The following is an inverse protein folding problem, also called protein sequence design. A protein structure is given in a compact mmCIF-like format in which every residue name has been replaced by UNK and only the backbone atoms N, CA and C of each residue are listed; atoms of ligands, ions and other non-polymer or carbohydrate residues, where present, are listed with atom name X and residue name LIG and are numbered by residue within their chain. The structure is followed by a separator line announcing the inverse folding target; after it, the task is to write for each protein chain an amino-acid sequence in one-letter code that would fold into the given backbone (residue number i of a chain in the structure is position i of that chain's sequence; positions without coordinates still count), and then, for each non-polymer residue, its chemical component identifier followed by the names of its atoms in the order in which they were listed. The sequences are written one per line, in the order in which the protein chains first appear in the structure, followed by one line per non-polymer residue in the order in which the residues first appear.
data_IF_124817010378
#
_entry.id   IF_124817010378
#
_cell.length_a   1.000
_cell.length_b   1.000
_cell.length_c   1.000
_cell.angle_alpha   90.00
_cell.angle_beta   90.00
_cell.angle_gamma   90.00
#
_symmetry.space_group_name_H-M   'P 1'
#
loop_
_entity.id
_entity.type
_entity.pdbx_description
1 polymer ?
#
# COMPACT_ATOMS: atom_id res chain seq x y z
N UNK A 1 -4.86 -29.91 -34.47
CA UNK A 1 -6.36 -29.80 -33.23
C UNK A 1 -7.39 -29.77 -33.92
N UNK A 2 -8.15 -30.98 -33.29
CA UNK A 2 -9.39 -31.03 -34.29
C UNK A 2 -10.53 -30.06 -32.98
N UNK A 3 -11.40 -28.82 -33.37
CA UNK A 3 -12.29 -28.63 -32.77
C UNK A 3 -13.42 -29.34 -32.95
N UNK A 4 -14.30 -30.55 -32.25
CA UNK A 4 -15.34 -30.69 -32.39
C UNK A 4 -16.47 -29.80 -32.93
N UNK A 5 -17.04 -29.93 -34.37
CA UNK A 5 -18.41 -29.14 -34.42
C UNK A 5 -19.27 -30.30 -33.39
N UNK A 6 -20.16 -29.67 -32.41
CA UNK A 6 -21.30 -30.40 -32.12
C UNK A 6 -22.57 -30.29 -33.08
N UNK A 7 -22.56 -31.77 -34.11
CA UNK A 7 -23.45 -31.70 -34.53
C UNK A 7 -24.75 -32.21 -33.99
N UNK A 8 -25.67 -32.17 -33.15
CA UNK A 8 -26.46 -32.74 -33.02
C UNK A 8 -27.64 -32.13 -32.39
N UNK A 9 -28.91 -31.76 -33.24
CA UNK A 9 -30.16 -32.01 -32.69
C UNK A 9 -31.00 -31.50 -34.23
N UNK A 10 -31.20 -32.92 -34.89
CA UNK A 10 -32.42 -32.65 -35.25
C UNK A 10 -33.59 -32.94 -34.83
N UNK A 11 -34.89 -32.34 -34.58
CA UNK A 11 -35.80 -32.78 -33.65
C UNK A 11 -37.05 -31.32 -33.82
N UNK A 12 -37.41 -31.27 -35.29
CA UNK A 12 -38.59 -30.90 -35.37
C UNK A 12 -39.30 -29.57 -34.33
N UNK A 13 -39.25 -28.37 -34.63
CA UNK A 13 -40.39 -26.67 -34.62
C UNK A 13 -39.89 -25.53 -35.28
N UNK A 14 -40.10 -25.31 -36.19
CA UNK A 14 -40.19 -24.05 -36.41
C UNK A 14 -40.13 -23.00 -35.53
N UNK A 15 -38.95 -22.57 -34.16
CA UNK A 15 -38.49 -21.72 -33.25
C UNK A 15 -37.65 -20.83 -33.87
N UNK A 16 -37.94 -20.35 -35.00
CA UNK A 16 -36.44 -19.15 -35.51
C UNK A 16 -36.57 -18.32 -34.31
N UNK A 17 -34.94 -18.60 -33.88
CA UNK A 17 -34.39 -17.35 -33.30
C UNK A 17 -34.99 -15.81 -33.09
N UNK A 18 -36.17 -15.51 -32.16
CA UNK A 18 -36.51 -14.27 -32.91
C UNK A 18 -35.72 -13.20 -33.04
N UNK A 19 -36.00 -12.74 -34.15
CA UNK A 19 -34.81 -11.06 -34.90
C UNK A 19 -34.50 -10.17 -33.26
N UNK A 20 -35.21 -10.06 -32.56
CA UNK A 20 -35.47 -9.64 -30.91
C UNK A 20 -34.29 -9.85 -30.53
N UNK A 21 -34.66 -11.44 -29.65
CA UNK A 21 -33.48 -12.08 -29.05
C UNK A 21 -31.98 -11.95 -29.76
N UNK A 22 -31.75 -12.41 -30.64
CA UNK A 22 -31.01 -12.03 -31.48
C UNK A 22 -30.10 -10.53 -31.27
N UNK A 23 -30.45 -9.55 -31.30
CA UNK A 23 -29.96 -8.39 -31.43
C UNK A 23 -29.94 -7.84 -29.75
N UNK A 24 -30.63 -8.37 -28.64
CA UNK A 24 -30.13 -8.30 -27.63
C UNK A 24 -29.29 -9.47 -27.28
N UNK A 25 -29.25 -10.31 -27.64
CA UNK A 25 -27.84 -11.12 -27.33
C UNK A 25 -26.32 -10.34 -28.02
N UNK A 26 -26.58 -9.80 -29.24
CA UNK A 26 -25.53 -8.53 -29.88
C UNK A 26 -25.60 -7.57 -28.90
N UNK A 27 -26.08 -6.69 -28.38
CA UNK A 27 -26.26 -5.97 -27.46
C UNK A 27 -25.51 -6.17 -26.52
N UNK A 28 -25.71 -7.01 -25.45
CA UNK A 28 -25.30 -7.77 -24.15
C UNK A 28 -23.60 -8.01 -24.58
N UNK A 29 -23.78 -8.52 -25.81
CA UNK A 29 -22.33 -8.96 -26.37
C UNK A 29 -20.96 -7.73 -26.53
N UNK A 30 -21.48 -6.74 -27.31
CA UNK A 30 -21.07 -5.69 -27.75
C UNK A 30 -21.01 -4.98 -25.88
N UNK A 31 -21.72 -4.78 -25.18
CA UNK A 31 -21.70 -4.27 -23.79
C UNK A 31 -20.63 -4.93 -23.04
N UNK A 32 -20.37 -6.15 -23.38
CA UNK A 32 -19.59 -7.15 -22.12
C UNK A 32 -18.38 -7.06 -22.95
N UNK A 33 -18.01 -6.86 -24.53
CA UNK A 33 -16.55 -6.31 -24.93
C UNK A 33 -16.11 -5.15 -24.44
N UNK A 34 -16.86 -4.02 -24.72
CA UNK A 34 -16.38 -2.80 -24.10
C UNK A 34 -16.17 -2.68 -22.78
N UNK A 35 -16.54 -3.62 -21.70
CA UNK A 35 -16.36 -3.41 -20.20
C UNK A 35 -15.23 -4.40 -20.21
N UNK A 36 -15.13 -5.56 -21.04
CA UNK A 36 -13.66 -6.47 -20.83
C UNK A 36 -12.45 -5.79 -21.55
N UNK A 37 -12.96 -4.84 -22.47
CA UNK A 37 -11.91 -4.27 -23.30
C UNK A 37 -11.38 -2.30 -22.18
N UNK A 38 -11.94 -2.11 -21.72
CA UNK A 38 -12.05 -1.26 -20.50
C UNK A 38 -11.01 -1.71 -19.27
N UNK A 39 -11.88 -2.72 -18.86
CA UNK A 39 -10.37 -3.73 -17.76
C UNK A 39 -9.13 -4.21 -18.11
N UNK A 40 -9.42 -4.72 -19.68
CA UNK A 40 -7.75 -5.03 -20.04
C UNK A 40 -7.09 -3.92 -19.80
N UNK A 41 -7.64 -2.64 -20.39
CA UNK A 41 -6.92 -1.51 -20.53
C UNK A 41 -6.14 -1.08 -18.79
N UNK A 42 -7.28 -0.65 -17.97
CA UNK A 42 -7.19 -0.61 -16.37
C UNK A 42 -6.03 -1.81 -15.93
N UNK A 43 -6.07 -2.68 -16.16
CA UNK A 43 -4.88 -3.88 -16.50
C UNK A 43 -3.69 -3.77 -16.38
N UNK A 44 -3.54 -3.42 -17.97
CA UNK A 44 -2.31 -2.77 -17.95
C UNK A 44 -1.79 -1.15 -18.14
N UNK A 45 -2.46 -0.77 -17.50
CA UNK A 45 -1.55 0.53 -16.56
C UNK A 45 -1.43 0.49 -15.53
N UNK A 46 -2.11 -0.30 -14.68
CA UNK A 46 -1.90 -0.86 -13.22
C UNK A 46 -0.45 -1.78 -13.72
N UNK A 47 -0.26 -2.20 -14.57
CA UNK A 47 0.65 -3.48 -14.45
C UNK A 47 2.35 -2.26 -14.91
N UNK A 48 2.01 -1.52 -15.74
CA UNK A 48 2.98 -0.79 -16.40
C UNK A 48 3.72 0.01 -15.17
N UNK A 49 2.43 0.70 -13.94
CA UNK A 49 2.94 1.70 -12.62
C UNK A 49 3.74 0.54 -11.96
N UNK A 50 3.47 -0.68 -11.88
CA UNK A 50 3.83 -1.80 -11.09
C UNK A 50 5.61 -1.86 -11.44
N UNK A 51 5.49 -1.85 -12.53
CA UNK A 51 7.25 -2.35 -13.43
C UNK A 51 7.65 -1.34 -12.98
N UNK A 52 7.08 0.32 -12.84
CA UNK A 52 7.91 1.02 -12.64
C UNK A 52 8.33 1.74 -11.34
N UNK A 53 7.62 1.45 -10.18
CA UNK A 53 7.76 1.14 -8.95
C UNK A 53 8.83 0.21 -8.73
N UNK A 54 8.93 -1.23 -9.25
CA UNK A 54 9.40 -2.47 -9.44
C UNK A 54 11.36 -1.70 -9.72
N UNK A 55 11.36 -1.24 -11.01
CA UNK A 55 12.67 -0.50 -11.26
C UNK A 55 12.92 0.24 -10.47
N UNK A 56 12.16 1.39 -9.71
CA UNK A 56 12.81 2.21 -8.94
C UNK A 56 13.31 1.70 -7.96
N UNK A 57 12.43 0.42 -7.21
CA UNK A 57 13.12 -0.61 -5.92
C UNK A 57 14.26 -0.95 -6.31
N UNK A 58 14.85 -1.61 -7.61
CA UNK A 58 16.04 -2.12 -8.53
C UNK A 58 16.85 -1.17 -8.56
N UNK A 59 16.74 -0.09 -8.74
CA UNK A 59 17.82 0.75 -8.88
C UNK A 59 18.07 1.49 -6.95
N UNK A 60 16.91 1.37 -6.47
CA UNK A 60 17.48 1.90 -4.76
C UNK A 60 18.33 0.39 -4.14
N UNK A 61 18.10 -0.92 -4.66
CA UNK A 61 18.63 -1.76 -4.18
C UNK A 61 20.38 -1.54 -4.52
N UNK A 62 20.56 -1.62 -6.05
CA UNK A 62 21.67 -1.42 -6.60
C UNK A 62 23.00 -0.56 -6.06
N UNK A 63 22.23 0.63 -5.67
CA UNK A 63 22.99 2.04 -5.93
C UNK A 63 23.13 2.02 -3.77
N UNK A 64 22.30 1.26 -3.07
CA UNK A 64 22.28 1.44 -1.77
C UNK A 64 23.46 0.98 -1.42
N UNK A 65 24.38 1.84 -0.44
CA UNK A 65 25.05 1.42 0.83
C UNK A 65 24.63 0.58 1.60
N UNK A 66 23.85 0.59 2.08
CA UNK A 66 22.51 0.28 3.00
C UNK A 66 22.32 -1.78 2.90
N UNK A 67 23.22 -2.40 2.60
CA UNK A 67 23.06 -3.79 3.13
C UNK A 67 21.65 -4.57 3.44
N UNK A 68 21.44 -3.92 4.56
CA UNK A 68 20.61 -4.90 5.37
C UNK A 68 19.20 -4.39 4.66
N UNK A 69 18.75 -2.72 4.28
CA UNK A 69 17.52 -2.66 4.06
C UNK A 69 17.23 -3.79 2.70
N UNK A 70 18.66 -3.00 1.84
CA UNK A 70 18.56 -3.73 0.03
C UNK A 70 18.21 -5.51 0.76
N UNK A 71 18.67 -6.53 1.40
CA UNK A 71 18.01 -7.70 1.78
C UNK A 71 16.48 -7.84 2.71
N UNK A 72 15.99 -6.77 3.33
CA UNK A 72 14.90 -6.38 3.88
C UNK A 72 13.90 -6.45 2.59
N UNK A 73 14.17 -5.46 1.59
CA UNK A 73 13.41 -5.28 0.82
C UNK A 73 13.03 -6.37 -0.60
N UNK A 74 14.54 -7.05 -0.71
CA UNK A 74 14.27 -8.65 -1.54
C UNK A 74 13.57 -9.20 -1.04
N UNK A 75 13.87 -9.60 0.34
CA UNK A 75 12.33 -10.12 1.06
C UNK A 75 11.38 -10.12 0.89
N UNK A 76 11.02 -9.06 1.10
CA UNK A 76 9.25 -8.08 1.16
C UNK A 76 9.07 -8.60 -0.40
N UNK A 77 9.63 -8.51 -1.13
CA UNK A 77 9.81 -9.10 -3.00
C UNK A 77 9.05 -10.65 -2.88
N UNK A 78 10.28 -11.16 -2.36
CA UNK A 78 10.04 -12.66 -2.36
C UNK A 78 8.57 -13.03 -1.60
N UNK A 79 8.00 -12.45 -0.37
CA UNK A 79 6.75 -12.54 -0.25
C UNK A 79 5.65 -12.42 -0.89
N UNK A 80 5.90 -11.64 -1.86
CA UNK A 80 4.82 -10.79 -3.23
C UNK A 80 4.47 -9.86 -2.23
N UNK A 81 4.57 -8.98 -1.55
CA UNK A 81 4.55 -7.50 -0.55
C UNK A 81 4.45 -6.78 -1.91
N UNK A 82 3.52 -5.86 -1.82
CA UNK A 82 3.23 -4.84 -3.38
C UNK A 82 4.24 -3.66 -3.57
N UNK A 83 4.89 -3.94 -4.48
CA UNK A 83 6.43 -2.52 -4.69
C UNK A 83 6.03 -1.44 -3.73
N UNK A 84 4.37 -0.86 -4.68
CA UNK A 84 3.79 0.67 -3.63
C UNK A 84 4.08 0.93 -2.71
N UNK A 85 4.22 -0.57 -1.93
CA UNK A 85 3.77 -0.63 -0.22
C UNK A 85 4.85 -0.46 0.09
N UNK A 86 6.34 -1.20 -0.66
CA UNK A 86 7.66 -1.02 0.26
C UNK A 86 8.41 -0.19 0.02
N UNK A 87 7.82 0.39 -1.11
CA UNK A 87 8.26 2.00 -1.43
C UNK A 87 7.97 3.12 -0.50
N UNK A 88 6.75 2.93 -0.03
CA UNK A 88 5.90 3.51 1.09
C UNK A 88 6.70 3.72 2.28
N UNK A 89 7.33 2.27 2.69
CA UNK A 89 7.80 2.15 3.75
C UNK A 89 9.44 2.39 3.74
N UNK A 90 9.73 2.61 2.76
CA UNK A 90 11.19 3.04 2.63
C UNK A 90 11.26 4.77 2.41
N UNK A 91 10.43 5.50 1.72
CA UNK A 91 10.68 6.63 1.90
C UNK A 91 11.05 7.48 3.14
N UNK A 92 10.74 7.36 4.24
CA UNK A 92 11.40 8.16 5.43
C UNK A 92 12.34 7.99 5.20
N UNK A 93 13.02 9.09 5.51
CA UNK A 93 15.14 9.50 5.52
C UNK A 93 15.33 9.27 4.48
N UNK A 94 15.24 9.09 3.08
CA UNK A 94 15.23 8.57 1.78
C UNK A 94 14.94 9.37 0.41
N UNK A 95 15.44 10.64 0.89
CA UNK A 95 14.99 11.76 -0.60
C UNK A 95 15.55 11.38 -1.84
N UNK A 96 15.99 10.45 -2.68
CA UNK A 96 16.66 10.19 -4.05
C UNK A 96 15.15 9.44 -4.13
N UNK A 97 14.87 8.63 -2.98
CA UNK A 97 13.64 7.63 -3.26
C UNK A 97 12.11 8.43 -3.52
N UNK A 98 12.27 9.51 -2.78
CA UNK A 98 10.94 10.64 -2.66
C UNK A 98 11.20 11.35 -4.13
N UNK A 99 12.60 11.48 -4.45
CA UNK A 99 12.84 12.62 -5.33
C UNK A 99 12.28 12.16 -6.89
N UNK A 100 12.43 10.98 -6.93
CA UNK A 100 12.09 10.06 -8.05
C UNK A 100 10.63 9.44 -8.14
N UNK A 101 9.98 9.44 -7.02
CA UNK A 101 8.52 9.51 -7.00
C UNK A 101 7.38 10.87 -7.28
N UNK A 102 8.39 11.56 -6.93
CA UNK A 102 7.80 13.12 -6.82
C UNK A 102 7.18 13.52 -5.76
N UNK A 103 7.32 12.47 -4.63
CA UNK A 103 6.64 12.95 -3.08
C UNK A 103 7.90 13.60 -2.13
N UNK A 104 7.59 14.58 -1.61
CA UNK A 104 8.65 15.09 -1.00
C UNK A 104 7.97 14.97 0.77
N UNK A 105 8.79 14.89 1.29
CA UNK A 105 8.33 14.87 3.21
C UNK A 105 9.45 15.94 3.84
N UNK A 106 9.21 17.06 3.36
CA UNK A 106 9.76 18.13 3.70
C UNK A 106 8.86 19.15 5.34
N UNK A 107 9.94 18.50 6.21
CA UNK A 107 9.49 19.10 7.56
C UNK A 107 10.33 20.23 7.68
N UNK A 108 10.32 21.03 6.52
CA UNK A 108 11.11 22.21 6.48
C UNK A 108 10.99 22.81 8.06
N UNK A 109 12.05 24.34 8.07
CA UNK A 109 12.16 24.72 9.43
C UNK A 109 10.89 25.82 8.76
N UNK A 110 10.39 26.01 7.81
CA UNK A 110 9.23 26.77 7.19
C UNK A 110 7.77 26.52 7.13
N UNK A 111 7.18 27.43 6.89
CA UNK A 111 5.72 26.51 7.34
C UNK A 111 5.22 25.95 5.78
N UNK A 112 4.48 25.05 5.78
CA UNK A 112 3.90 23.68 4.71
C UNK A 112 3.25 24.78 3.89
N UNK A 113 3.64 24.80 2.65
CA UNK A 113 3.08 25.14 1.19
C UNK A 113 3.44 23.93 0.39
N UNK A 114 2.64 23.28 0.74
CA UNK A 114 2.13 22.13 -0.30
C UNK A 114 1.66 22.82 -1.67
N UNK A 115 2.36 22.86 -3.10
CA UNK A 115 2.00 23.57 -4.02
C UNK A 115 0.76 23.42 -4.83
N UNK A 116 -0.45 23.99 -3.45
CA UNK A 116 -1.87 24.07 -4.54
C UNK A 116 -2.80 24.11 -3.58
N UNK A 117 -2.50 23.79 -2.08
CA UNK A 117 -3.92 24.03 -0.67
C UNK A 117 -3.76 25.09 -0.08
N UNK A 118 -4.57 26.03 -0.27
CA UNK A 118 -5.12 27.28 0.61
C UNK A 118 -5.02 27.13 2.25
N UNK A 119 -4.78 27.39 2.66
CA UNK A 119 -3.93 27.53 4.01
C UNK A 119 -5.50 27.22 4.89
N UNK A 120 -6.33 27.05 4.59
CA UNK A 120 -7.85 26.32 5.57
C UNK A 120 -7.82 24.99 5.23
N UNK A 121 -7.29 24.32 4.35
CA UNK A 121 -7.05 23.09 4.50
C UNK A 121 -6.06 22.43 5.63
N UNK A 122 -5.38 23.14 6.31
CA UNK A 122 -4.19 22.80 7.03
C UNK A 122 -4.42 22.22 8.20
N UNK A 123 -5.55 23.10 8.95
CA UNK A 123 -6.00 22.87 10.15
C UNK A 123 -6.73 21.35 10.29
N UNK A 124 -7.95 21.34 9.10
CA UNK A 124 -8.65 20.20 9.16
C UNK A 124 -7.92 18.95 8.77
N UNK A 125 -6.29 18.66 8.32
CA UNK A 125 -5.77 17.74 7.78
C UNK A 125 -4.94 17.34 9.50
N UNK A 126 -4.81 18.41 10.12
CA UNK A 126 -4.21 17.74 12.19
C UNK A 126 -5.34 17.47 12.70
N UNK A 127 -6.75 17.99 12.43
CA UNK A 127 -7.67 16.95 13.36
C UNK A 127 -8.10 16.04 12.95
N UNK A 128 -7.57 15.55 11.61
CA UNK A 128 -7.81 14.02 10.99
C UNK A 128 -6.33 13.04 11.26
N UNK A 129 -5.76 13.95 12.22
CA UNK A 129 -4.57 12.87 12.26
C UNK A 129 -4.29 12.66 13.83
N UNK A 130 -5.06 13.12 14.96
CA UNK A 130 -5.63 12.56 16.17
C UNK A 130 -6.24 11.18 15.99
N UNK A 131 -5.40 10.61 15.99
CA UNK A 131 -6.30 9.26 15.98
C UNK A 131 -5.56 8.38 17.69
N UNK A 132 -6.61 8.40 18.74
CA UNK A 132 -5.67 7.75 20.02
C UNK A 132 -5.13 6.70 20.08
N UNK A 133 -5.71 5.89 19.30
CA UNK A 133 -4.46 4.44 18.78
C UNK A 133 -3.23 4.98 18.40
N UNK A 134 -2.99 5.41 17.46
CA UNK A 134 -1.66 5.48 17.19
C UNK A 134 -0.98 6.66 18.31
N UNK A 135 -1.74 8.03 18.60
CA UNK A 135 -1.21 8.66 19.89
C UNK A 135 -0.38 7.42 21.09
N UNK A 136 -0.76 6.58 21.66
CA UNK A 136 -0.24 5.48 22.19
C UNK A 136 1.01 4.91 21.82
N UNK A 137 1.50 4.70 20.56
CA UNK A 137 2.46 4.25 20.33
C UNK A 137 3.82 4.53 20.61
N UNK A 138 3.90 6.03 20.89
CA UNK A 138 5.14 6.99 20.80
C UNK A 138 5.30 6.67 22.95
N UNK A 139 4.59 5.93 23.63
CA UNK A 139 4.87 5.65 25.06
C UNK A 139 6.13 4.85 25.32
N UNK A 140 6.46 4.65 23.72
CA UNK A 140 7.62 2.94 23.80
C UNK A 140 8.81 3.36 24.18
N UNK A 141 9.24 4.99 24.12
CA UNK A 141 10.35 5.45 24.24
C UNK A 141 10.96 5.66 25.49
N UNK A 142 10.34 5.26 26.95
CA UNK A 142 10.72 5.76 28.19
C UNK A 142 10.87 6.82 28.89
N UNK A 143 10.50 6.59 30.03
CA UNK A 143 9.98 7.43 31.21
C UNK A 143 10.54 9.15 31.36
N UNK A 144 11.55 9.38 31.02
CA UNK A 144 12.60 10.45 31.31
C UNK A 144 12.98 11.48 29.63
N UNK A 145 12.45 11.10 28.76
CA UNK A 145 12.50 11.73 27.06
C UNK A 145 11.28 11.68 26.83
N UNK A 146 11.05 12.83 26.36
CA UNK A 146 9.47 13.15 25.33
C UNK A 146 10.18 13.05 23.62
N UNK A 147 9.46 12.10 23.36
CA UNK A 147 9.61 12.10 21.86
C UNK A 147 9.65 13.13 20.74
N UNK A 148 10.93 13.66 20.63
CA UNK A 148 10.75 15.12 19.88
C UNK A 148 9.60 15.53 18.80
N UNK A 149 8.85 16.25 18.80
CA UNK A 149 7.43 16.61 17.78
C UNK A 149 7.69 16.91 16.69
N UNK A 150 9.02 17.19 16.62
CA UNK A 150 9.27 16.85 14.78
C UNK A 150 9.71 15.58 14.21
N UNK A 151 10.13 14.45 14.88
CA UNK A 151 9.62 13.50 14.75
C UNK A 151 8.43 12.60 14.92
N UNK A 152 8.01 13.00 15.77
CA UNK A 152 6.59 12.37 15.79
C UNK A 152 5.88 12.88 14.36
N UNK A 153 5.91 14.43 13.81
CA UNK A 153 5.12 14.70 12.54
C UNK A 153 5.56 13.78 11.92
N UNK A 154 7.06 13.80 11.75
CA UNK A 154 7.56 13.31 10.55
C UNK A 154 6.78 11.46 10.30
N UNK A 155 6.52 10.87 11.43
CA UNK A 155 6.33 9.65 11.78
C UNK A 155 4.98 8.82 11.05
N UNK A 156 3.53 10.23 12.17
CA UNK A 156 2.81 10.10 11.39
C UNK A 156 2.25 10.67 9.86
N UNK A 157 2.92 11.80 9.53
CA UNK A 157 3.05 12.02 7.95
C UNK A 157 3.65 10.57 7.18
N UNK A 158 4.54 10.10 7.81
CA UNK A 158 4.66 8.57 6.95
C UNK A 158 3.44 7.52 7.04
N UNK A 159 3.32 7.70 8.24
CA UNK A 159 2.31 6.35 8.50
C UNK A 159 1.10 7.11 7.41
N UNK A 160 0.35 7.95 7.37
CA UNK A 160 -0.44 8.39 6.30
C UNK A 160 -0.14 7.69 5.19
N UNK A 161 0.97 8.34 4.24
CA UNK A 161 1.75 8.21 3.62
C UNK A 161 1.59 6.22 3.27
N UNK A 162 1.85 5.56 4.51
CA UNK A 162 1.83 3.82 4.12
C UNK A 162 0.59 3.80 3.83
N UNK A 163 -0.69 4.26 4.50
CA UNK A 163 -1.81 4.13 4.51
C UNK A 163 -2.39 4.53 3.25
N UNK A 164 -2.02 5.52 2.41
CA UNK A 164 -2.65 6.14 0.66
C UNK A 164 -1.98 5.00 -0.10
N UNK A 165 -0.34 4.35 0.18
CA UNK A 165 -0.31 3.61 -0.78
C UNK A 165 -0.98 2.08 -0.45
N UNK A 166 -1.54 1.81 0.40
CA UNK A 166 -1.99 0.70 0.91
C UNK A 166 -3.98 0.40 0.53
N UNK A 167 -4.66 2.02 0.63
CA UNK A 167 -5.66 2.14 0.69
C UNK A 167 -6.36 1.73 -1.10
N UNK A 168 -5.73 2.27 -2.17
CA UNK A 168 -6.13 1.19 -3.03
C UNK A 168 -6.47 0.03 -3.99
N UNK A 169 -5.39 -1.04 -2.85
CA UNK A 169 -5.17 -2.83 -2.80
C UNK A 169 -5.13 -2.86 -1.73
N UNK A 170 -6.14 -3.17 -0.77
CA UNK A 170 -6.64 -2.96 0.67
C UNK A 170 -6.51 -4.52 0.84
N UNK A 171 -7.01 -5.36 0.00
CA UNK A 171 -7.26 -7.03 -0.46
C UNK A 171 -5.86 -7.28 -0.39
N UNK A 172 -5.06 -7.01 -1.48
CA UNK A 172 -3.54 -7.50 -1.64
C UNK A 172 -2.78 -7.04 -0.43
N UNK A 173 -2.53 -5.92 0.02
CA UNK A 173 -1.65 -5.72 1.47
C UNK A 173 -2.12 -7.05 2.27
N UNK A 174 -3.76 -6.69 3.18
CA UNK A 174 -3.98 -7.72 3.67
C UNK A 174 -3.81 -9.73 3.44
N UNK A 175 -3.88 -9.82 2.42
CA UNK A 175 -3.42 -11.17 2.16
C UNK A 175 -1.73 -11.25 1.85
N UNK A 176 -1.18 -10.33 1.96
CA UNK A 176 0.19 -10.23 1.86
C UNK A 176 1.26 -9.92 3.37
N UNK A 177 0.37 -9.04 3.98
CA UNK A 177 1.26 -8.91 5.18
C UNK A 177 -0.10 -9.61 6.42
N UNK A 178 -0.36 -10.50 6.67
CA UNK A 178 -1.16 -11.21 7.47
C UNK A 178 -0.63 -10.75 8.94
N UNK A 179 -1.67 -9.58 9.39
CA UNK A 179 -1.38 -9.83 10.66
C UNK A 179 -2.75 -9.89 11.09
N UNK A 180 -4.47 -9.92 10.22
CA UNK A 180 -5.43 -9.94 10.50
C UNK A 180 -6.13 -10.58 9.67
N UNK A 181 -5.35 -11.53 8.79
CA UNK A 181 -6.21 -12.94 8.10
C UNK A 181 -5.96 -13.76 8.76
N UNK A 182 -7.21 -14.29 9.42
CA UNK A 182 -7.96 -15.44 10.29
C UNK A 182 -6.96 -16.74 9.89
N UNK A 183 -5.87 -16.60 8.70
CA UNK A 183 -5.35 -17.89 7.60
C UNK A 183 -4.40 -18.22 9.03
N UNK A 184 -4.12 -19.51 9.93
CA UNK A 184 -3.28 -19.80 10.66
C UNK A 184 -1.81 -20.59 9.72
N UNK A 185 -2.42 -20.84 8.64
CA UNK A 185 -1.20 -21.14 7.72
C UNK A 185 -0.51 -19.86 7.17
N UNK A 186 -0.65 -19.09 7.28
CA UNK A 186 -0.29 -17.61 6.09
C UNK A 186 1.50 -17.20 7.20
N UNK A 187 2.57 -17.30 6.63
CA UNK A 187 3.53 -17.50 7.32
C UNK A 187 3.70 -16.18 8.19
N UNK A 188 3.85 -15.93 9.28
CA UNK A 188 4.45 -14.95 10.16
C UNK A 188 5.41 -14.07 9.43
N UNK A 189 6.06 -15.02 8.36
CA UNK A 189 7.59 -14.60 7.97
C UNK A 189 6.92 -12.71 7.45
N UNK A 190 6.37 -12.65 6.70
CA UNK A 190 6.22 -11.22 5.71
C UNK A 190 5.75 -10.40 6.39
N UNK A 191 4.99 -10.32 7.85
CA UNK A 191 5.12 -9.75 8.63
C UNK A 191 6.15 -9.24 9.44
N UNK A 192 7.38 -10.29 10.07
CA UNK A 192 8.63 -10.03 10.56
C UNK A 192 9.14 -9.58 9.76
N UNK A 193 9.31 -9.28 8.31
CA UNK A 193 10.08 -8.39 7.41
C UNK A 193 9.45 -7.27 7.03
N UNK A 194 8.31 -7.04 7.14
CA UNK A 194 7.37 -5.38 7.15
C UNK A 194 8.27 -4.80 8.65
N UNK A 195 7.71 -5.91 9.77
CA UNK A 195 8.25 -4.71 11.16
C UNK A 195 9.73 -4.38 10.79
N UNK A 196 10.56 -5.63 10.65
CA UNK A 196 12.08 -5.61 10.67
C UNK A 196 12.55 -4.32 9.56
N UNK A 197 11.74 -4.10 8.20
CA UNK A 197 12.14 -2.94 7.38
C UNK A 197 11.45 -1.98 8.18
N UNK A 198 10.31 -1.60 8.62
CA UNK A 198 9.89 -0.34 9.03
C UNK A 198 11.01 -0.47 10.30
N UNK A 199 11.20 -0.71 10.93
CA UNK A 199 12.46 -0.64 12.52
C UNK A 199 13.77 -0.36 11.89
N UNK A 200 13.96 -0.55 10.26
CA UNK A 200 15.01 0.18 9.92
C UNK A 200 15.48 1.21 9.33
N UNK A 201 14.39 1.20 8.70
CA UNK A 201 14.38 2.72 8.33
C UNK A 201 13.42 3.77 9.46
N UNK A 202 13.22 3.82 10.52
CA UNK A 202 12.98 4.28 11.73
C UNK A 202 14.13 4.75 12.40
N UNK A 203 15.19 3.36 12.66
CA UNK A 203 16.50 3.16 13.41
C UNK A 203 16.87 4.35 12.29
N UNK A 204 17.30 4.24 10.97
CA UNK A 204 18.13 5.19 10.17
C UNK A 204 17.59 6.97 9.97
N UNK A 205 16.86 6.75 10.35
CA UNK A 205 15.50 8.40 10.00
C UNK A 205 16.03 9.17 11.41
N UNK A 206 16.07 8.13 12.77
CA UNK A 206 15.86 8.76 13.81
C UNK A 206 17.19 9.10 14.25
N UNK A 207 18.78 8.39 13.76
CA UNK A 207 19.76 8.40 14.09
C UNK A 207 20.20 10.06 12.66
N UNK A 208 19.80 9.98 11.81
CA UNK A 208 19.94 11.37 11.30
C UNK A 208 19.59 12.48 12.33
N UNK A 209 18.43 12.14 12.99
CA UNK A 209 18.22 13.51 13.81
C UNK A 209 18.65 13.23 15.24
N UNK A 210 19.79 12.48 15.21
CA UNK A 210 20.15 12.54 17.02
C UNK A 210 19.39 11.89 17.89
N UNK A 211 18.50 10.87 17.50
CA UNK A 211 17.80 10.41 18.01
C UNK A 211 18.22 8.50 18.14
N UNK A 212 18.64 8.34 19.19
CA UNK A 212 19.04 6.87 18.93
C UNK A 212 18.44 5.97 20.08
N UNK A 213 17.62 5.39 19.93
CA UNK A 213 16.96 4.70 20.66
C UNK A 213 16.89 2.88 20.69
N UNK A 214 16.98 2.01 21.69
CA UNK A 214 17.09 0.86 21.46
C UNK A 214 16.47 0.13 20.43
N UNK A 215 17.47 -0.99 19.89
CA UNK A 215 16.71 -1.45 18.14
C UNK A 215 15.45 -2.76 18.91
N UNK A 216 15.38 -3.04 20.22
CA UNK A 216 14.06 -3.90 20.78
C UNK A 216 12.87 -2.86 20.98
N UNK A 217 13.18 -1.32 21.33
CA UNK A 217 12.11 -0.35 21.27
C UNK A 217 11.87 -0.36 19.85
N UNK A 218 12.24 0.19 18.78
CA UNK A 218 12.62 0.13 17.45
C UNK A 218 11.38 -0.63 16.82
N UNK A 219 11.68 -2.09 17.25
CA UNK A 219 11.17 -3.20 16.62
C UNK A 219 9.51 -3.21 17.20
N UNK A 220 9.62 -2.89 18.92
CA UNK A 220 8.26 -3.26 19.46
C UNK A 220 7.18 -1.86 19.10
N UNK A 221 7.80 -0.56 18.63
CA UNK A 221 7.07 0.59 18.02
C UNK A 221 6.60 0.35 16.65
N UNK A 222 7.60 -0.27 15.69
CA UNK A 222 7.66 -0.87 13.98
C UNK A 222 6.36 -1.54 14.07
N UNK A 223 6.29 -2.54 15.00
CA UNK A 223 5.44 -3.90 14.99
C UNK A 223 3.62 -3.10 15.43
N UNK A 224 3.60 -2.01 16.27
CA UNK A 224 2.65 -1.51 16.68
C UNK A 224 2.17 -0.29 15.96
N UNK A 225 3.14 0.14 15.64
CA UNK A 225 2.71 1.25 14.23
C UNK A 225 2.26 0.57 12.86
N UNK A 226 2.91 -0.68 12.20
CA UNK A 226 2.45 -1.87 11.45
C UNK A 226 0.64 -1.95 11.44
N UNK A 227 0.44 -2.48 12.71
CA UNK A 227 -0.59 -3.08 13.46
C UNK A 227 -1.84 -1.42 13.18
N UNK A 228 -1.46 -0.45 13.80
CA UNK A 228 -2.48 0.73 13.49
C UNK A 228 -2.47 0.63 12.11
N UNK A 229 -1.64 0.84 11.12
CA UNK A 229 -1.87 1.42 9.76
C UNK A 229 -2.58 -0.20 8.76
N UNK A 230 -2.34 -1.08 9.39
CA UNK A 230 -3.04 -2.05 8.76
C UNK A 230 -4.62 -2.49 8.82
N UNK A 231 -4.79 -2.78 10.24
CA UNK A 231 -6.36 -2.08 11.00
C UNK A 231 -6.79 -0.80 10.50
N UNK A 232 -6.48 0.32 10.07
CA UNK A 232 -7.29 1.42 9.60
C UNK A 232 -7.62 0.75 8.02
N UNK A 233 -6.29 0.19 7.15
CA UNK A 233 -6.92 -0.45 5.90
C UNK A 233 -8.12 -1.44 5.96
N UNK A 234 -8.29 -2.39 7.12
CA UNK A 234 -8.64 -3.38 7.14
C UNK A 234 -10.35 -2.53 7.62
N UNK A 235 -10.31 -1.63 8.50
CA UNK A 235 -11.42 -0.93 9.10
C UNK A 235 -12.49 -0.14 7.20
N UNK A 236 -11.37 0.56 6.43
CA UNK A 236 -12.29 0.97 5.63
C UNK A 236 -12.17 -0.23 4.45
N UNK A 237 -12.05 -1.04 4.36
CA UNK A 237 -12.94 -2.46 3.43
C UNK A 237 -14.22 -2.88 4.47
N UNK A 238 -14.32 -3.12 5.70
CA UNK A 238 -15.56 -3.02 6.38
C UNK A 238 -16.63 -2.34 6.07
N UNK A 239 -16.16 -1.23 6.65
CA UNK A 239 -17.12 0.32 6.48
C UNK A 239 -17.57 0.29 4.66
N UNK A 240 -17.01 0.17 3.84
CA UNK A 240 -17.48 0.25 2.14
C UNK A 240 -18.21 -1.07 2.16
N UNK A 241 -18.01 -2.19 2.56
CA UNK A 241 -19.05 -3.25 2.72
C UNK A 241 -20.48 -3.00 3.47
N UNK A 242 -20.01 -2.36 4.28
CA UNK A 242 -21.63 -2.31 5.06
C UNK A 242 -22.50 -0.76 4.17
N UNK A 243 -21.73 0.03 3.31
CA UNK A 243 -22.64 0.86 2.57
C UNK A 243 -23.01 0.23 1.18
N UNK A 244 -22.84 -0.63 0.69
CA UNK A 244 -23.07 -1.51 -0.59
C UNK A 244 -23.95 -2.76 -0.17
#
# INVERSE_FOLDING_TARGET
MNGEIFSGAEGNEGGGISPDKVREFQARMAQNQQLMAAARQQEQRQKQNEDKLVAILLKFIQNSKKSDLTLLIARCLEQNIPAVFILALILLGNEDVQKELGVHFELGNEPLALAGSTEENHQQTLHDIEDPEMSGALVVFGQDRSFPIKLRLAVDLWGKNIFDAASPIPERILKTVPEYNEDPEAVPISKEMVTQLTAFVLRDYFAQNHFTPPYENLKNFADFFMRGVLKRVKDQIENQKQLG
#
